data_IF_017240397115
#
_entry.id   IF_017240397115
#
_cell.length_a   1.000
_cell.length_b   1.000
_cell.length_c   1.000
_cell.angle_alpha   90.00
_cell.angle_beta   90.00
_cell.angle_gamma   90.00
#
_symmetry.space_group_name_H-M   'P 1'
#
loop_
_entity.id
_entity.type
_entity.pdbx_description
1 polymer ?
#
# COMPACT_ATOMS: atom_id res chain seq x y z
N UNK A 1 -37.54 5.02 57.61
CA UNK A 1 -36.67 3.37 58.24
C UNK A 1 -37.28 1.90 57.74
N UNK A 2 -37.65 1.28 56.76
CA UNK A 2 -36.90 0.12 56.59
C UNK A 2 -37.07 -1.08 57.49
N UNK A 3 -37.06 -2.28 56.99
CA UNK A 3 -37.08 -3.27 56.36
C UNK A 3 -38.98 -3.77 56.10
N UNK A 4 -38.82 -4.77 55.36
CA UNK A 4 -38.98 -5.55 53.88
C UNK A 4 -39.71 -6.90 53.37
N UNK A 5 -39.32 -7.30 52.74
CA UNK A 5 -39.77 -9.02 52.41
C UNK A 5 -40.97 -9.38 51.49
N UNK A 6 -41.09 -8.99 50.47
CA UNK A 6 -42.25 -10.01 49.15
C UNK A 6 -41.39 -10.09 48.35
N UNK A 7 -40.57 -11.17 48.12
CA UNK A 7 -40.55 -12.00 46.67
C UNK A 7 -41.31 -12.74 46.09
N UNK A 8 -40.75 -12.27 45.00
CA UNK A 8 -41.14 -13.82 43.82
C UNK A 8 -40.51 -13.84 42.58
N UNK A 9 -39.21 -13.92 41.96
CA UNK A 9 -39.03 -13.82 40.54
C UNK A 9 -39.73 -14.32 39.83
N UNK A 10 -39.91 -14.04 38.44
CA UNK A 10 -40.57 -14.42 37.41
C UNK A 10 -39.69 -14.56 36.20
N UNK A 11 -39.07 -15.33 35.85
CA UNK A 11 -38.05 -16.19 34.68
C UNK A 11 -39.21 -16.26 33.44
N UNK A 12 -39.21 -16.16 32.40
CA UNK A 12 -39.05 -16.44 30.93
C UNK A 12 -39.82 -15.50 29.96
N UNK A 13 -39.12 -14.39 29.33
CA UNK A 13 -38.36 -14.28 28.30
C UNK A 13 -38.00 -14.87 27.47
N UNK A 14 -37.73 -16.15 26.70
CA UNK A 14 -36.68 -16.70 25.92
C UNK A 14 -36.05 -15.71 24.74
N UNK A 15 -34.89 -15.16 24.57
CA UNK A 15 -34.32 -14.55 23.53
C UNK A 15 -34.01 -15.78 22.60
N UNK A 16 -34.92 -16.35 21.45
CA UNK A 16 -34.79 -16.55 20.30
C UNK A 16 -35.20 -16.10 19.23
N UNK A 17 -34.57 -14.91 18.69
CA UNK A 17 -34.80 -15.03 17.50
C UNK A 17 -33.48 -14.11 17.24
N UNK A 18 -33.00 -14.24 17.53
CA UNK A 18 -31.52 -13.99 16.97
C UNK A 18 -30.57 -15.29 16.13
N UNK A 19 -30.42 -14.44 14.56
CA UNK A 19 -29.19 -15.17 14.08
C UNK A 19 -29.41 -16.66 13.31
N UNK A 20 -30.28 -16.74 12.76
CA UNK A 20 -30.32 -18.09 11.63
C UNK A 20 -30.22 -17.41 10.15
N UNK A 21 -30.09 -15.74 9.65
CA UNK A 21 -30.17 -15.18 8.82
C UNK A 21 -28.69 -14.64 7.93
N UNK A 22 -28.32 -14.98 9.31
CA UNK A 22 -26.77 -14.50 8.90
C UNK A 22 -25.67 -15.11 8.76
N UNK A 23 -25.48 -16.85 8.39
CA UNK A 23 -24.73 -17.76 7.93
C UNK A 23 -25.12 -18.38 6.59
N UNK A 24 -25.89 -17.46 5.58
CA UNK A 24 -26.12 -17.89 4.28
C UNK A 24 -25.55 -16.84 3.40
N UNK A 25 -25.15 -16.21 3.03
CA UNK A 25 -24.40 -15.04 2.64
C UNK A 25 -22.81 -15.26 2.13
N UNK A 26 -21.94 -16.23 3.61
CA UNK A 26 -20.99 -16.20 3.45
C UNK A 26 -20.29 -17.37 2.33
N UNK A 27 -20.95 -18.39 2.05
CA UNK A 27 -20.38 -19.09 1.62
C UNK A 27 -20.77 -20.16 0.22
N UNK A 28 -21.39 -19.61 -0.49
CA UNK A 28 -21.56 -19.38 -1.74
C UNK A 28 -21.68 -18.21 -2.45
N UNK A 29 -21.01 -17.75 -2.74
CA UNK A 29 -20.71 -16.56 -3.90
C UNK A 29 -20.94 -17.18 -5.49
N UNK A 30 -22.06 -17.66 -6.02
CA UNK A 30 -22.10 -19.00 -7.02
C UNK A 30 -21.45 -17.52 -7.82
N UNK A 31 -20.47 -18.65 -8.42
CA UNK A 31 -20.15 -17.82 -10.08
C UNK A 31 -20.92 -17.44 -11.01
N UNK A 32 -22.40 -18.19 -10.58
CA UNK A 32 -23.72 -18.26 -11.90
C UNK A 32 -24.65 -16.85 -11.17
N UNK A 33 -24.41 -16.30 -10.35
CA UNK A 33 -25.50 -14.97 -10.33
C UNK A 33 -24.79 -13.85 -10.80
N UNK A 34 -25.71 -14.49 -12.50
CA UNK A 34 -26.12 -13.52 -13.99
C UNK A 34 -25.71 -11.98 -13.29
N UNK A 35 -24.29 -11.30 -13.98
CA UNK A 35 -24.16 -9.67 -14.33
C UNK A 35 -25.25 -8.78 -14.63
N UNK A 36 -26.21 -9.09 -14.96
CA UNK A 36 -27.42 -7.97 -14.33
C UNK A 36 -27.33 -8.02 -13.46
N UNK A 37 -27.50 -8.60 -12.18
CA UNK A 37 -28.17 -8.36 -10.83
C UNK A 37 -26.82 -7.61 -10.06
N UNK A 38 -25.67 -8.16 -10.56
CA UNK A 38 -24.96 -7.56 -9.78
C UNK A 38 -24.73 -5.57 -10.88
N UNK A 39 -25.13 -5.79 -11.79
CA UNK A 39 -25.06 -4.12 -12.50
C UNK A 39 -26.46 -3.65 -11.97
N UNK A 40 -27.62 -4.01 -11.44
CA UNK A 40 -28.69 -3.61 -11.09
C UNK A 40 -28.43 -2.97 -9.24
N UNK A 41 -28.07 -3.53 -8.64
CA UNK A 41 -27.60 -3.95 -7.52
C UNK A 41 -27.30 -2.30 -6.52
N UNK A 42 -26.08 -1.97 -7.57
CA UNK A 42 -25.76 -0.56 -6.50
C UNK A 42 -26.73 0.51 -6.99
N UNK A 43 -27.60 0.63 -7.95
CA UNK A 43 -28.46 1.33 -8.33
C UNK A 43 -29.60 1.39 -7.85
N UNK A 44 -30.20 0.07 -7.51
CA UNK A 44 -31.26 -0.29 -6.60
C UNK A 44 -31.15 0.35 -4.90
N UNK A 45 -29.84 0.00 -4.42
CA UNK A 45 -29.33 0.48 -3.30
C UNK A 45 -29.45 2.19 -2.81
N UNK A 46 -29.24 2.77 -4.21
CA UNK A 46 -29.15 4.34 -4.17
C UNK A 46 -29.83 4.30 -4.30
N UNK A 47 -31.39 3.73 -4.52
CA UNK A 47 -32.75 4.27 -5.06
C UNK A 47 -33.43 4.17 -3.42
N UNK A 48 -32.98 2.80 -2.44
CA UNK A 48 -33.92 2.60 -1.59
C UNK A 48 -32.90 3.28 -0.49
N UNK A 49 -32.02 4.19 -0.62
CA UNK A 49 -31.06 5.09 0.20
C UNK A 49 -31.66 6.43 0.01
N UNK A 50 -32.13 6.76 -1.21
CA UNK A 50 -32.78 8.15 -1.41
C UNK A 50 -34.27 8.03 -0.65
N UNK A 51 -35.05 6.96 -0.63
CA UNK A 51 -36.24 6.96 -0.53
C UNK A 51 -36.32 6.79 1.82
N UNK A 52 -35.02 6.61 1.87
CA UNK A 52 -35.08 6.64 3.34
C UNK A 52 -34.51 7.70 4.11
N UNK A 53 -33.69 8.60 3.06
CA UNK A 53 -33.52 10.30 3.59
C UNK A 53 -33.73 11.11 2.64
N UNK A 54 -34.93 11.68 2.14
CA UNK A 54 -35.32 12.50 0.95
C UNK A 54 -34.86 14.02 0.80
N UNK A 55 -34.14 14.63 2.05
CA UNK A 55 -32.64 15.29 2.18
C UNK A 55 -31.89 15.67 1.34
N UNK A 56 -31.29 14.01 1.54
CA UNK A 56 -29.77 13.60 0.47
C UNK A 56 -29.69 13.87 -0.77
N UNK A 57 -30.91 14.04 -1.58
CA UNK A 57 -30.65 14.45 -3.25
C UNK A 57 -31.14 13.19 -3.60
N UNK A 58 -30.94 13.54 -4.81
CA UNK A 58 -31.37 12.39 -5.77
C UNK A 58 -29.74 11.33 -5.90
N UNK A 59 -29.93 9.73 -6.20
CA UNK A 59 -29.38 8.93 -5.85
C UNK A 59 -28.42 9.42 -7.33
N UNK A 60 -26.96 8.95 -6.70
CA UNK A 60 -26.04 8.70 -7.48
C UNK A 60 -26.50 8.08 -8.97
N UNK A 61 -26.23 8.28 -10.63
CA UNK A 61 -26.04 7.89 -12.04
C UNK A 61 -25.40 6.82 -11.61
N UNK A 62 -25.82 5.79 -12.44
CA UNK A 62 -24.70 4.57 -12.44
C UNK A 62 -22.96 5.43 -12.90
N UNK A 63 -22.86 6.27 -13.76
CA UNK A 63 -21.86 6.57 -13.99
C UNK A 63 -21.07 7.35 -12.73
N UNK A 64 -21.59 8.17 -12.03
CA UNK A 64 -21.35 8.67 -10.96
C UNK A 64 -20.98 7.78 -9.86
N UNK A 65 -21.77 6.51 -9.64
CA UNK A 65 -21.56 5.27 -8.73
C UNK A 65 -20.05 4.39 -9.67
N UNK A 66 -19.78 4.38 -10.30
CA UNK A 66 -18.60 3.78 -10.85
C UNK A 66 -17.67 4.95 -11.25
N UNK A 67 -17.31 6.00 -11.00
CA UNK A 67 -16.37 7.02 -10.24
C UNK A 67 -16.15 7.26 -9.18
N UNK A 68 -17.10 7.35 -8.38
CA UNK A 68 -16.98 7.06 -6.56
C UNK A 68 -15.84 5.68 -6.42
N UNK A 69 -17.30 4.72 -6.95
CA UNK A 69 -16.35 2.84 -6.51
C UNK A 69 -14.74 2.72 -7.16
N UNK A 70 -14.50 3.76 -8.07
CA UNK A 70 -13.06 3.46 -8.54
C UNK A 70 -12.03 4.88 -8.21
N UNK A 71 -12.48 6.12 -7.35
CA UNK A 71 -11.77 6.81 -6.75
C UNK A 71 -11.57 6.45 -5.38
N UNK A 72 -12.07 4.91 -4.64
CA UNK A 72 -12.19 4.53 -3.16
C UNK A 72 -11.01 3.26 -3.59
N UNK A 73 -11.10 2.91 -4.30
CA UNK A 73 -10.74 1.74 -4.56
C UNK A 73 -9.33 1.64 -5.48
N UNK A 74 -8.80 2.44 -6.27
CA UNK A 74 -7.78 2.84 -6.91
C UNK A 74 -6.69 3.64 -6.39
N UNK A 75 -5.29 3.65 -7.33
CA UNK A 75 -4.79 4.92 -6.85
C UNK A 75 -5.15 5.84 -8.36
N UNK A 76 -6.26 6.13 -9.02
CA UNK A 76 -6.63 6.68 -10.26
C UNK A 76 -7.43 5.85 -10.85
N UNK A 77 -8.55 6.33 -11.33
CA UNK A 77 -9.15 5.49 -12.25
C UNK A 77 -8.63 5.30 -13.71
N UNK A 78 -8.13 4.58 -14.36
CA UNK A 78 -7.69 4.16 -15.62
C UNK A 78 -8.83 4.58 -16.98
N UNK A 79 -9.15 5.09 -18.10
CA UNK A 79 -10.41 5.30 -18.79
C UNK A 79 -10.39 3.36 -19.04
N UNK A 80 -9.51 2.38 -19.13
CA UNK A 80 -9.66 1.04 -19.26
C UNK A 80 -10.54 0.69 -18.37
N UNK A 81 -10.39 1.06 -17.11
CA UNK A 81 -10.82 0.36 -15.49
C UNK A 81 -12.46 0.86 -15.92
N UNK A 82 -12.69 2.20 -16.16
CA UNK A 82 -13.77 3.01 -16.16
C UNK A 82 -15.13 2.40 -17.29
N UNK A 83 -14.65 1.70 -18.21
CA UNK A 83 -15.03 0.96 -19.42
C UNK A 83 -15.49 -0.77 -18.98
N UNK A 84 -14.08 -1.02 -18.25
CA UNK A 84 -14.45 -2.76 -17.55
C UNK A 84 -15.58 -2.26 -16.82
N UNK A 85 -15.57 -1.67 -15.64
CA UNK A 85 -16.50 -1.32 -14.44
C UNK A 85 -18.10 -1.11 -15.61
N UNK A 86 -18.45 -0.50 -16.27
CA UNK A 86 -19.34 0.20 -17.20
C UNK A 86 -20.00 -1.00 -17.56
N UNK A 87 -19.06 -1.94 -17.97
CA UNK A 87 -19.89 -3.39 -19.07
C UNK A 87 -20.06 -4.11 -18.00
N UNK A 88 -19.23 -5.00 -16.83
CA UNK A 88 -19.44 -5.65 -15.59
C UNK A 88 -20.44 -5.19 -14.36
N UNK A 89 -20.80 -3.89 -14.29
CA UNK A 89 -21.25 -3.67 -13.20
C UNK A 89 -20.36 -3.09 -11.78
N UNK A 90 -19.84 -2.28 -10.92
CA UNK A 90 -19.42 -1.68 -9.76
C UNK A 90 -19.74 -3.05 -8.92
N UNK A 91 -20.35 -3.54 -8.60
CA UNK A 91 -20.86 -4.72 -7.32
C UNK A 91 -19.83 -6.25 -8.17
N UNK A 92 -19.80 -6.45 -9.26
CA UNK A 92 -18.82 -7.40 -9.93
C UNK A 92 -17.53 -7.43 -9.99
N UNK A 93 -17.33 -5.86 -10.15
CA UNK A 93 -15.46 -5.32 -9.96
C UNK A 93 -15.34 -5.40 -8.72
N UNK A 94 -16.40 -4.93 -7.73
CA UNK A 94 -15.62 -4.63 -5.97
C UNK A 94 -15.58 -6.17 -5.49
N UNK A 95 -16.53 -7.04 -5.96
CA UNK A 95 -16.28 -8.67 -5.99
C UNK A 95 -14.53 -9.28 -6.15
N UNK A 96 -14.48 -9.26 -7.55
CA UNK A 96 -12.76 -9.50 -8.28
C UNK A 96 -12.13 -8.67 -7.62
N UNK A 97 -12.00 -7.97 -6.77
CA UNK A 97 -10.92 -7.03 -5.84
C UNK A 97 -10.83 -7.44 -4.96
N UNK A 98 -11.74 -7.92 -4.12
CA UNK A 98 -11.41 -8.75 -2.84
C UNK A 98 -11.00 -10.00 -3.14
N UNK A 99 -10.55 -10.24 -4.06
CA UNK A 99 -9.97 -11.25 -4.07
C UNK A 99 -9.33 -11.61 -5.01
N UNK A 100 -7.50 -11.15 -5.21
CA UNK A 100 -6.85 -10.59 -5.91
C UNK A 100 -6.07 -11.59 -6.43
N UNK A 101 -5.97 -13.25 -5.46
CA UNK A 101 -5.29 -14.22 -6.32
C UNK A 101 -6.25 -14.99 -7.48
N UNK A 102 -7.17 -14.28 -7.85
CA UNK A 102 -8.03 -14.74 -8.78
C UNK A 102 -7.76 -13.79 -10.00
N UNK A 103 -7.23 -12.48 -10.00
CA UNK A 103 -6.59 -11.68 -10.86
C UNK A 103 -5.08 -11.85 -11.14
N UNK A 104 -5.30 -11.89 -12.57
CA UNK A 104 -4.16 -12.41 -13.00
C UNK A 104 -2.92 -10.89 -13.19
N UNK A 105 -1.87 -10.84 -12.42
CA UNK A 105 -0.89 -9.81 -12.60
C UNK A 105 0.74 -10.22 -13.08
N UNK A 106 0.35 -11.41 -14.01
CA UNK A 106 1.85 -11.98 -14.09
C UNK A 106 3.04 -10.45 -14.62
N UNK A 107 2.62 -9.82 -15.74
CA UNK A 107 3.33 -9.07 -16.18
C UNK A 107 3.95 -7.99 -15.48
N UNK A 108 3.13 -7.55 -14.14
CA UNK A 108 3.20 -6.34 -13.03
C UNK A 108 4.53 -7.00 -12.72
N UNK A 109 4.30 -8.28 -11.83
CA UNK A 109 4.74 -9.36 -11.17
C UNK A 109 6.63 -9.52 -11.72
N UNK A 110 6.48 -9.80 -13.10
CA UNK A 110 7.70 -10.15 -13.28
C UNK A 110 8.69 -8.20 -13.66
N UNK A 111 7.86 -7.28 -13.87
CA UNK A 111 8.47 -5.92 -13.69
C UNK A 111 8.95 -6.01 -12.33
N UNK A 112 7.81 -6.10 -11.54
CA UNK A 112 8.46 -5.55 -10.03
C UNK A 112 9.33 -7.05 -9.62
N UNK A 113 9.59 -7.25 -9.99
CA UNK A 113 10.77 -8.99 -9.84
C UNK A 113 12.38 -8.18 -10.39
N UNK A 114 11.83 -7.34 -11.51
CA UNK A 114 13.30 -6.51 -11.96
C UNK A 114 14.42 -5.90 -10.83
N UNK A 115 13.40 -5.26 -9.72
CA UNK A 115 14.11 -4.12 -8.22
C UNK A 115 14.94 -5.67 -7.40
N UNK A 116 16.53 -5.71 -7.32
CA UNK A 116 17.05 -6.64 -6.54
C UNK A 116 16.47 -6.67 -4.79
N UNK A 117 16.31 -5.45 -4.45
CA UNK A 117 15.80 -5.11 -2.82
C UNK A 117 15.06 -5.91 -2.46
N UNK A 118 13.78 -6.19 -3.63
CA UNK A 118 12.77 -7.17 -2.92
C UNK A 118 13.29 -9.02 -2.69
N UNK A 119 13.97 -9.57 -3.77
CA UNK A 119 14.76 -10.78 -3.55
C UNK A 119 16.02 -10.87 -2.67
N UNK A 120 16.34 -10.12 -1.87
CA UNK A 120 17.16 -10.40 -0.92
C UNK A 120 16.83 -10.09 0.35
N UNK A 121 17.13 -11.05 1.34
CA UNK A 121 17.00 -10.94 3.04
C UNK A 121 17.28 -9.84 3.69
N UNK A 122 16.50 -9.42 4.78
CA UNK A 122 16.37 -8.56 5.50
C UNK A 122 18.20 -8.78 6.18
N UNK A 123 18.36 -9.84 6.53
CA UNK A 123 20.06 -10.51 7.11
C UNK A 123 20.87 -9.85 5.60
N UNK A 124 20.79 -10.13 4.75
CA UNK A 124 22.05 -9.78 3.83
C UNK A 124 21.78 -7.79 3.51
N UNK A 125 20.47 -7.46 3.18
CA UNK A 125 20.51 -6.53 3.59
C UNK A 125 20.59 -5.73 4.75
N UNK A 126 20.88 -6.05 5.95
CA UNK A 126 21.70 -5.11 7.06
C UNK A 126 22.93 -5.74 7.03
N UNK A 127 23.79 -6.47 6.54
CA UNK A 127 25.37 -6.72 6.59
C UNK A 127 25.80 -5.74 4.96
N UNK A 128 25.12 -5.27 4.02
CA UNK A 128 25.50 -4.49 3.78
C UNK A 128 24.98 -3.01 3.92
N UNK A 129 24.50 -2.68 4.78
CA UNK A 129 24.47 -1.36 5.60
C UNK A 129 25.44 -1.20 6.53
N UNK A 130 26.33 -2.55 7.21
CA UNK A 130 27.51 -2.60 8.30
C UNK A 130 28.75 -2.16 7.21
N UNK A 131 28.56 -3.05 6.22
CA UNK A 131 29.56 -2.86 5.41
C UNK A 131 30.28 -1.61 5.27
N UNK A 132 29.19 -0.71 4.53
CA UNK A 132 29.38 0.41 4.24
C UNK A 132 29.32 1.31 5.37
N UNK A 133 28.85 1.39 6.42
CA UNK A 133 29.55 1.79 7.66
C UNK A 133 30.51 1.76 8.04
N UNK A 134 31.01 0.75 8.47
CA UNK A 134 33.02 0.23 8.51
C UNK A 134 34.02 0.91 7.87
N UNK A 135 33.44 0.97 5.99
CA UNK A 135 34.08 1.52 5.07
C UNK A 135 34.22 2.88 5.13
N UNK A 136 32.91 3.65 5.43
CA UNK A 136 32.56 5.18 5.45
C UNK A 136 33.85 5.77 6.96
N UNK A 137 33.92 4.86 7.35
CA UNK A 137 34.35 5.12 9.26
C UNK A 137 35.93 5.39 9.01
N UNK A 138 36.66 4.41 8.28
CA UNK A 138 37.61 4.25 8.04
C UNK A 138 38.33 5.10 6.89
N UNK A 139 37.39 5.33 5.71
CA UNK A 139 37.75 6.39 4.79
C UNK A 139 37.80 7.84 5.91
N UNK A 140 36.77 7.94 6.54
CA UNK A 140 37.25 9.16 7.45
C UNK A 140 38.26 8.81 7.91
N UNK A 141 38.80 7.62 9.02
CA UNK A 141 40.13 8.01 9.56
C UNK A 141 41.30 7.85 8.91
N UNK A 142 41.39 7.45 7.98
CA UNK A 142 42.20 7.65 6.87
C UNK A 142 42.65 9.21 6.29
N UNK A 143 41.36 9.71 5.75
CA UNK A 143 41.48 11.23 5.54
C UNK A 143 41.56 11.97 6.39
N UNK A 144 41.64 11.61 7.77
CA UNK A 144 41.60 12.87 8.81
C UNK A 144 43.30 12.10 9.25
N UNK A 145 43.67 11.34 8.98
CA UNK A 145 45.38 10.82 9.31
C UNK A 145 46.06 11.67 8.36
N UNK A 146 45.53 11.45 6.55
CA UNK A 146 46.26 12.33 5.67
C UNK A 146 46.26 13.52 5.78
N UNK A 147 45.16 14.43 6.34
CA UNK A 147 45.20 15.73 6.65
C UNK A 147 45.95 16.34 7.32
N UNK A 148 47.23 15.89 8.30
CA UNK A 148 47.83 16.70 9.32
C UNK A 148 49.33 16.13 8.92
N UNK A 149 50.43 17.07 8.34
CA UNK A 149 50.34 18.33 8.87
C UNK A 149 50.70 19.04 7.01
N UNK A 150 49.69 19.94 6.99
CA UNK A 150 50.78 21.42 6.66
C UNK A 150 48.84 22.19 6.54
N UNK A 151 49.14 23.48 7.03
CA UNK A 151 48.16 24.24 7.01
C UNK A 151 48.52 25.16 6.28
N UNK A 152 47.93 25.02 4.84
CA UNK A 152 47.56 26.29 3.87
C UNK A 152 46.10 25.90 3.77
N UNK A 153 45.26 26.85 4.03
CA UNK A 153 43.84 27.44 3.44
C UNK A 153 44.18 27.84 2.06
N UNK A 154 43.90 27.19 1.23
CA UNK A 154 42.74 27.43 -0.06
C UNK A 154 42.34 26.71 -0.76
N UNK A 155 41.11 26.45 -1.68
CA UNK A 155 40.63 26.07 -2.63
C UNK A 155 39.52 24.97 -2.20
N UNK A 156 37.99 25.00 -2.44
CA UNK A 156 37.05 24.40 -2.39
C UNK A 156 37.19 23.05 -3.26
N UNK A 157 37.30 21.94 -3.11
CA UNK A 157 37.28 20.58 -4.15
C UNK A 157 35.71 20.83 -4.42
N UNK A 158 34.92 20.89 -6.00
CA UNK A 158 34.56 20.61 -6.38
C UNK A 158 34.61 19.19 -7.41
N UNK A 159 34.09 17.85 -6.55
CA UNK A 159 34.37 16.77 -6.97
C UNK A 159 33.14 15.76 -6.30
N UNK A 160 32.38 14.46 -6.97
CA UNK A 160 32.67 14.41 -8.82
C UNK A 160 31.49 13.41 -9.12
N UNK A 161 29.94 13.71 -9.56
CA UNK A 161 28.90 13.20 -9.90
C UNK A 161 29.70 11.45 -10.27
N UNK A 162 29.18 10.28 -10.13
CA UNK A 162 29.62 9.56 -10.69
C UNK A 162 29.12 9.19 -11.73
N UNK A 163 29.71 8.76 -12.99
CA UNK A 163 29.23 8.70 -14.19
C UNK A 163 27.38 8.63 -14.81
N UNK A 164 27.70 9.15 -15.97
CA UNK A 164 25.88 9.42 -16.69
C UNK A 164 25.64 7.61 -17.10
N UNK A 165 26.24 6.51 -16.86
CA UNK A 165 25.78 6.04 -18.64
C UNK A 165 25.60 4.35 -17.11
N UNK A 166 24.40 4.33 -16.06
CA UNK A 166 23.51 3.04 -15.75
C UNK A 166 22.53 3.76 -16.20
N UNK A 167 21.75 2.52 -16.62
CA UNK A 167 20.32 1.95 -17.49
C UNK A 167 19.53 2.29 -15.78
N UNK A 168 19.37 2.93 -15.48
CA UNK A 168 18.37 2.86 -14.14
C UNK A 168 17.13 4.31 -14.15
N UNK A 169 16.11 3.47 -14.42
CA UNK A 169 14.89 4.72 -14.86
C UNK A 169 14.68 5.02 -13.49
N UNK A 170 15.56 5.99 -13.24
CA UNK A 170 15.59 7.00 -11.84
C UNK A 170 14.48 7.91 -11.91
N UNK A 171 13.75 8.07 -10.82
CA UNK A 171 13.01 9.01 -10.85
C UNK A 171 13.44 10.44 -11.12
N UNK A 172 12.27 11.29 -11.09
CA UNK A 172 12.50 12.26 -11.49
C UNK A 172 13.41 13.20 -10.87
N UNK A 173 14.77 14.24 -11.45
CA UNK A 173 15.83 14.75 -10.65
C UNK A 173 15.32 15.40 -9.20
N UNK A 174 13.95 16.03 -9.37
CA UNK A 174 13.45 17.01 -8.38
C UNK A 174 12.86 15.84 -7.46
N UNK A 175 12.02 14.34 -7.73
CA UNK A 175 11.46 13.96 -6.44
C UNK A 175 12.87 13.24 -6.23
N UNK A 176 13.95 12.94 -6.26
CA UNK A 176 14.88 12.59 -5.98
C UNK A 176 15.98 13.07 -4.82
N UNK A 177 15.68 14.73 -4.82
CA UNK A 177 16.38 15.59 -4.36
C UNK A 177 15.81 15.74 -2.97
N UNK A 178 13.94 15.83 -2.88
CA UNK A 178 13.34 15.89 -1.82
C UNK A 178 13.01 14.69 -0.86
N UNK A 179 13.42 13.54 -1.92
CA UNK A 179 13.75 12.36 -1.05
C UNK A 179 14.46 11.79 -0.32
N UNK A 180 16.14 12.54 -0.84
CA UNK A 180 17.46 12.62 -0.08
C UNK A 180 16.75 13.44 1.48
N UNK A 181 16.24 14.53 1.09
CA UNK A 181 16.37 15.46 2.18
C UNK A 181 15.29 14.72 3.26
N UNK A 182 14.22 14.34 2.62
CA UNK A 182 13.47 13.60 3.88
C UNK A 182 14.14 12.29 4.64
N UNK A 183 15.00 11.39 3.99
CA UNK A 183 16.04 10.46 4.71
C UNK A 183 17.11 10.84 5.32
N UNK A 184 17.83 12.45 5.42
CA UNK A 184 18.94 12.75 5.84
C UNK A 184 19.79 11.95 6.06
N UNK A 185 20.54 11.09 6.94
CA UNK A 185 21.89 10.61 6.87
C UNK A 185 21.39 9.19 5.90
N UNK A 186 20.61 8.49 5.88
CA UNK A 186 19.96 7.32 4.81
C UNK A 186 19.63 7.83 3.71
N UNK A 187 19.72 9.33 3.25
CA UNK A 187 19.70 9.77 1.76
C UNK A 187 20.80 9.89 1.22
N UNK A 188 21.93 9.00 1.68
CA UNK A 188 23.12 8.62 0.91
C UNK A 188 23.46 7.39 0.55
N UNK A 189 24.08 6.80 -0.19
CA UNK A 189 24.28 5.43 0.42
C UNK A 189 23.55 4.44 0.10
N UNK A 190 23.95 2.73 -0.11
CA UNK A 190 22.70 1.62 0.23
C UNK A 190 21.82 1.98 0.69
N UNK A 191 21.10 2.61 1.57
CA UNK A 191 19.69 2.50 2.27
C UNK A 191 18.90 3.77 1.22
N UNK A 192 19.69 4.59 0.69
CA UNK A 192 18.81 5.32 -0.42
C UNK A 192 18.49 4.32 -1.32
N UNK A 193 19.54 4.14 -1.48
CA UNK A 193 18.88 2.74 -2.87
C UNK A 193 18.00 1.77 -2.96
N UNK A 194 17.75 0.91 -1.74
CA UNK A 194 17.08 0.38 -1.20
C UNK A 194 15.35 1.10 -0.96
N UNK A 195 15.15 2.07 -0.21
CA UNK A 195 13.90 2.43 -0.19
C UNK A 195 13.97 3.82 -1.69
N UNK A 196 14.37 3.77 -2.36
CA UNK A 196 14.52 4.19 -4.14
C UNK A 196 13.76 2.97 -4.64
N UNK A 197 14.72 1.83 -4.82
CA UNK A 197 13.88 0.51 -5.43
C UNK A 197 12.20 0.04 -5.00
N UNK A 198 12.16 0.28 -3.71
CA UNK A 198 10.92 -0.44 -3.14
C UNK A 198 9.92 1.02 -3.66
N UNK A 199 10.06 2.36 -3.38
CA UNK A 199 9.12 3.39 -3.85
C UNK A 199 8.93 3.22 -5.61
N UNK A 200 9.93 2.58 -6.64
CA UNK A 200 9.86 2.24 -7.58
C UNK A 200 8.67 0.94 -7.76
N UNK A 201 9.37 0.24 -7.28
CA UNK A 201 8.54 -0.95 -7.15
C UNK A 201 6.80 -0.78 -6.98
N UNK A 202 6.38 -0.23 -5.72
CA UNK A 202 5.24 0.25 -5.40
C UNK A 202 4.35 1.40 -6.46
N UNK A 203 5.21 2.16 -7.30
CA UNK A 203 4.40 2.69 -8.81
C UNK A 203 4.43 1.85 -9.68
N UNK A 204 5.36 1.01 -10.23
CA UNK A 204 5.37 0.18 -10.83
C UNK A 204 3.45 -0.76 -10.71
N UNK A 205 3.24 -0.95 -9.23
CA UNK A 205 2.17 -1.97 -9.52
C UNK A 205 1.08 -1.10 -9.17
N UNK A 206 1.23 0.57 -8.47
CA UNK A 206 0.15 1.39 -8.58
C UNK A 206 -0.26 1.71 -9.90
N UNK A 207 0.28 1.28 -11.40
CA UNK A 207 0.00 1.85 -12.76
C UNK A 207 -0.09 0.87 -13.22
N UNK A 208 0.23 -0.55 -13.03
CA UNK A 208 0.40 -1.84 -13.83
C UNK A 208 -0.37 -2.51 -13.48
N UNK A 209 -0.85 -2.85 -11.93
CA UNK A 209 -1.52 -3.65 -11.25
C UNK A 209 -3.21 -3.87 -11.58
N UNK A 210 -3.68 -5.23 -11.37
CA UNK A 210 -4.96 -4.92 -11.95
C UNK A 210 -6.16 -5.70 -10.87
N UNK A 211 -4.83 -5.43 -9.47
CA UNK A 211 -5.19 -5.86 -7.91
C UNK A 211 -5.36 -4.23 -7.48
N UNK A 212 -6.01 -3.33 -8.04
CA UNK A 212 -6.16 -1.80 -7.74
C UNK A 212 -6.18 -1.93 -6.07
N UNK A 213 -7.27 -2.52 -5.68
CA UNK A 213 -7.78 -2.42 -3.99
C UNK A 213 -6.96 -3.07 -3.29
N UNK A 214 -5.73 -4.32 -3.42
CA UNK A 214 -4.82 -4.71 -2.99
C UNK A 214 -3.63 -3.48 -2.40
N UNK A 215 -3.52 -3.32 -4.06
CA UNK A 215 -2.34 -2.02 -4.13
C UNK A 215 -2.44 -1.23 -3.16
N UNK A 216 -3.89 -0.56 -3.27
CA UNK A 216 -4.28 0.51 -2.12
C UNK A 216 -4.52 0.40 -0.74
N UNK A 217 -4.97 -1.19 -0.54
CA UNK A 217 -4.85 -1.34 0.68
C UNK A 217 -3.15 -1.63 1.34
N UNK A 218 -2.76 -2.47 0.59
CA UNK A 218 -1.09 -2.50 0.68
C UNK A 218 -0.19 -1.14 1.20
N UNK A 219 -0.33 0.13 0.52
CA UNK A 219 -0.20 1.12 0.65
C UNK A 219 -0.85 1.67 2.14
N UNK A 220 -1.87 1.75 1.91
CA UNK A 220 -2.51 2.59 3.52
C UNK A 220 -2.24 1.64 4.61
N UNK A 221 -2.05 0.25 4.88
CA UNK A 221 -1.29 -0.36 5.80
C UNK A 221 0.34 0.20 6.15
N UNK A 222 0.98 -0.04 5.06
CA UNK A 222 2.31 0.82 5.05
C UNK A 222 2.68 2.00 5.64
N UNK A 223 1.85 3.10 5.54
CA UNK A 223 1.49 4.02 5.73
C UNK A 223 1.12 4.50 7.15
N UNK A 224 0.21 3.38 7.50
CA UNK A 224 -0.38 3.53 9.10
C UNK A 224 0.46 3.18 9.99
N UNK A 225 1.44 1.93 9.35
CA UNK A 225 1.93 1.43 10.46
C UNK A 225 3.64 1.56 10.15
N UNK A 226 3.63 3.20 10.13
CA UNK A 226 5.47 3.75 9.20
C UNK A 226 6.33 3.18 10.57
N UNK A 227 7.59 2.32 9.25
CA UNK A 227 8.91 2.08 9.86
C UNK A 227 9.43 3.01 9.40
N UNK A 228 10.21 3.85 10.11
CA UNK A 228 10.98 4.95 9.53
C UNK A 228 12.64 4.40 9.02
N UNK A 229 12.90 4.59 7.92
CA UNK A 229 14.02 3.95 7.06
C UNK A 229 15.23 4.60 7.46
N UNK A 230 15.02 5.86 7.98
CA UNK A 230 15.85 6.59 8.36
C UNK A 230 17.32 6.57 9.46
N UNK A 231 16.22 5.68 10.53
CA UNK A 231 17.21 4.75 11.81
C UNK A 231 17.76 3.48 11.25
N UNK A 232 19.08 3.37 12.34
CA UNK A 232 19.84 2.15 12.08
C UNK A 232 20.04 1.49 10.85
N UNK A 233 19.53 0.31 11.37
CA UNK A 233 19.50 -0.98 9.93
C UNK A 233 17.84 -1.23 9.86
N UNK A 234 16.97 -0.25 9.57
CA UNK A 234 15.63 -0.66 9.39
C UNK A 234 15.30 -0.26 8.18
N UNK A 235 16.04 0.06 6.86
CA UNK A 235 15.96 0.08 6.07
C UNK A 235 16.33 -0.96 4.88
N UNK A 236 17.03 -1.91 5.96
CA UNK A 236 17.06 -3.80 5.54
C UNK A 236 16.03 -4.49 5.77
N UNK A 237 15.37 -3.95 6.88
CA UNK A 237 13.83 -4.58 7.58
C UNK A 237 12.76 -4.16 6.60
N UNK A 238 12.94 -3.11 5.88
CA UNK A 238 11.82 -2.62 4.82
C UNK A 238 10.79 -3.81 3.32
N UNK A 239 11.62 -4.38 2.65
CA UNK A 239 11.57 -4.82 1.81
C UNK A 239 10.66 -5.88 2.53
N UNK A 240 11.09 -6.82 3.52
CA UNK A 240 10.54 -7.93 4.11
C UNK A 240 9.22 -7.49 5.19
N UNK A 241 9.42 -6.23 5.71
CA UNK A 241 8.02 -5.59 5.98
C UNK A 241 6.92 -5.15 5.10
N UNK A 242 7.48 -4.54 3.67
CA UNK A 242 6.37 -4.03 2.76
C UNK A 242 5.68 -5.69 2.22
N UNK A 243 6.37 -6.69 2.49
CA UNK A 243 5.86 -8.07 1.49
C UNK A 243 5.04 -8.38 2.38
N UNK A 244 5.03 -8.69 3.91
CA UNK A 244 4.17 -8.98 4.67
C UNK A 244 3.15 -8.12 4.99
N UNK A 245 2.58 -7.07 5.15
CA UNK A 245 2.02 -5.91 4.98
C UNK A 245 1.08 -6.67 3.80
N UNK A 246 1.61 -6.80 2.32
CA UNK A 246 0.92 -7.07 1.50
C UNK A 246 0.37 -8.44 1.48
N UNK A 247 0.68 -9.53 2.14
CA UNK A 247 0.24 -10.61 2.26
C UNK A 247 -1.14 -10.91 3.02
N UNK A 248 -1.12 -9.68 4.32
CA UNK A 248 -2.37 -9.37 5.40
C UNK A 248 -3.14 -8.27 4.71
N UNK A 249 -2.92 -7.35 3.61
CA UNK A 249 -3.42 -6.28 3.68
C UNK A 249 -5.33 -6.28 3.11
N UNK A 250 -6.26 -7.73 3.08
CA UNK A 250 -7.55 -7.41 3.09
C UNK A 250 -7.64 -8.55 3.93
N UNK A 251 -6.83 -8.90 4.79
CA UNK A 251 -7.44 -9.60 6.27
C UNK A 251 -7.15 -11.38 5.98
#
# INVERSE_FOLDING_TARGET
MSLGIGGRVRHGIPWILGAVLAAACARQARKDVTPPLAADAPQAAAGAAAEQDPEAGPPLSAQEQIEHALSRVTFGARPADKERVSRIGVAAFLEEQLHPEQIADGAVEEQVARFPVLRRSSAELAQELARYRKQKKEDKARATATAMPSATMDADPVAEAPDPNLPAAALPRAGQRDLRKQLGKAGRGPAFDMVAQLAQAKLVRAIGSERQLHEVMAEFWFNHFNVFAGKQNEAALLPAYEQQIRELALG
#
